data_IF_216185545155
#
_entry.id   IF_216185545155
#
_cell.length_a   1.000
_cell.length_b   1.000
_cell.length_c   1.000
_cell.angle_alpha   90.00
_cell.angle_beta   90.00
_cell.angle_gamma   90.00
#
_symmetry.space_group_name_H-M   'P 1'
#
loop_
_entity.id
_entity.type
_entity.pdbx_description
1 polymer ?
#
# COMPACT_ATOMS: atom_id res chain seq x y z
N UNK A 1 -1.56 -9.41 3.08
CA UNK A 1 -0.13 -8.46 3.79
C UNK A 1 1.00 -9.48 3.58
N UNK A 2 0.80 -10.14 4.28
CA UNK A 2 2.04 -10.74 5.10
C UNK A 2 2.90 -11.47 3.90
N UNK A 3 2.16 -12.13 2.76
CA UNK A 3 3.42 -12.44 1.94
C UNK A 3 4.03 -11.90 0.66
N UNK A 4 3.36 -10.79 0.85
CA UNK A 4 4.06 -9.52 0.05
C UNK A 4 4.96 -8.98 1.07
N UNK A 5 4.70 -8.88 1.89
CA UNK A 5 6.24 -8.41 2.90
C UNK A 5 7.09 -9.63 3.19
N UNK A 6 6.81 -10.99 2.69
CA UNK A 6 7.67 -11.87 3.21
C UNK A 6 8.17 -12.28 1.56
N UNK A 7 8.02 -11.40 -0.04
CA UNK A 7 8.56 -11.71 -1.22
C UNK A 7 9.68 -12.10 -1.33
N UNK A 8 10.05 -13.05 -1.94
CA UNK A 8 11.47 -13.19 -2.25
C UNK A 8 11.90 -12.73 -3.53
N UNK A 9 13.14 -12.54 -3.59
CA UNK A 9 14.02 -11.67 -5.19
C UNK A 9 14.70 -13.29 -5.47
N UNK A 10 14.68 -13.30 -7.21
CA UNK A 10 15.01 -14.56 -7.75
C UNK A 10 15.51 -13.72 -9.09
N UNK A 11 16.44 -14.80 -9.44
CA UNK A 11 17.37 -14.15 -10.92
C UNK A 11 16.85 -15.58 -12.15
N UNK A 12 16.86 -15.30 -12.93
CA UNK A 12 16.53 -15.98 -14.00
C UNK A 12 18.39 -17.07 -14.17
N UNK A 13 18.04 -18.10 -14.63
CA UNK A 13 19.17 -18.84 -14.74
C UNK A 13 19.45 -18.51 -16.41
N UNK A 14 20.72 -18.49 -16.58
CA UNK A 14 20.95 -18.24 -18.39
C UNK A 14 20.80 -20.13 -19.17
N UNK A 15 20.27 -20.55 -19.31
CA UNK A 15 19.75 -22.08 -19.41
C UNK A 15 18.91 -22.15 -20.67
N UNK A 16 18.74 -23.19 -21.79
CA UNK A 16 17.63 -23.53 -22.19
C UNK A 16 16.09 -23.68 -20.68
N UNK A 17 15.90 -23.78 -20.05
CA UNK A 17 15.09 -24.16 -19.11
C UNK A 17 14.84 -22.67 -18.27
N UNK A 18 13.86 -22.16 -18.33
CA UNK A 18 13.25 -20.87 -17.44
C UNK A 18 13.35 -21.10 -16.03
N UNK A 19 14.82 -21.96 -15.40
CA UNK A 19 14.86 -21.78 -13.88
C UNK A 19 14.69 -20.16 -13.41
N UNK A 20 13.90 -20.19 -11.99
CA UNK A 20 14.17 -19.09 -11.14
C UNK A 20 15.02 -19.77 -9.90
N UNK A 21 16.19 -19.10 -9.38
CA UNK A 21 16.86 -19.27 -8.46
C UNK A 21 16.75 -18.46 -7.44
N UNK A 22 16.94 -18.27 -6.14
CA UNK A 22 16.88 -17.22 -5.33
C UNK A 22 18.56 -16.67 -5.22
N UNK A 23 18.83 -15.35 -5.30
CA UNK A 23 19.30 -14.23 -5.32
C UNK A 23 19.95 -14.53 -3.51
N UNK A 24 19.01 -14.68 -2.86
CA UNK A 24 19.66 -15.22 -1.27
C UNK A 24 19.53 -16.67 -0.92
N UNK A 25 20.44 -17.59 -0.82
CA UNK A 25 20.10 -18.75 -1.00
C UNK A 25 19.11 -19.56 0.55
N UNK A 26 19.53 -18.04 1.36
CA UNK A 26 18.66 -18.57 2.96
C UNK A 26 17.07 -17.90 2.71
N UNK A 27 17.05 -17.56 2.01
CA UNK A 27 14.94 -17.42 1.82
C UNK A 27 14.80 -17.87 -0.11
N UNK A 28 15.31 -19.65 0.42
CA UNK A 28 14.28 -20.38 -0.36
C UNK A 28 12.60 -19.95 -0.16
N UNK A 29 12.25 -20.22 -1.70
CA UNK A 29 10.54 -20.06 -2.04
C UNK A 29 10.18 -21.69 -1.57
N UNK A 30 10.00 -21.99 -0.82
CA UNK A 30 9.42 -23.68 -0.29
C UNK A 30 8.43 -23.90 -0.56
N UNK A 31 7.23 -22.74 -0.69
CA UNK A 31 6.27 -23.02 -1.38
C UNK A 31 5.37 -22.60 -2.08
N UNK A 32 4.79 -23.92 -2.87
CA UNK A 32 4.15 -23.27 -4.45
C UNK A 32 3.60 -21.73 -4.07
N UNK A 33 2.87 -21.16 -3.04
CA UNK A 33 2.17 -20.45 -2.78
C UNK A 33 3.04 -19.28 -2.08
N UNK A 34 4.35 -18.68 -2.82
CA UNK A 34 4.84 -17.84 -2.20
C UNK A 34 5.37 -16.85 -3.13
N UNK A 35 5.50 -15.69 -2.88
CA UNK A 35 5.65 -14.27 -4.20
C UNK A 35 6.90 -14.72 -4.32
N UNK A 36 7.22 -14.42 -5.46
CA UNK A 36 9.07 -14.07 -6.17
C UNK A 36 8.81 -12.75 -6.81
N UNK A 37 9.77 -11.66 -6.61
CA UNK A 37 10.29 -10.51 -7.47
C UNK A 37 11.09 -11.35 -8.23
N UNK A 38 11.29 -10.31 -9.70
CA UNK A 38 12.58 -10.27 -10.53
C UNK A 38 13.24 -8.92 -10.73
N UNK A 39 12.52 -7.86 -10.06
CA UNK A 39 13.35 -6.37 -10.07
C UNK A 39 12.38 -5.79 -9.29
N UNK A 40 13.23 -5.02 -8.80
CA UNK A 40 13.82 -4.24 -7.40
C UNK A 40 12.07 -3.24 -7.67
N UNK A 41 11.54 -2.97 -6.40
CA UNK A 41 10.22 -1.80 -6.86
C UNK A 41 10.91 -0.66 -7.09
N UNK A 42 10.11 0.29 -7.64
CA UNK A 42 10.52 1.65 -8.13
C UNK A 42 10.56 2.26 -6.66
N UNK A 43 10.89 3.74 -6.94
CA UNK A 43 10.50 4.68 -6.21
C UNK A 43 9.39 5.38 -6.34
N UNK A 44 8.14 5.10 -5.57
CA UNK A 44 6.99 5.98 -5.61
C UNK A 44 7.46 7.07 -4.90
N UNK A 45 8.16 7.61 -4.74
CA UNK A 45 7.95 9.23 -4.40
C UNK A 45 7.96 10.47 -5.03
N UNK A 46 8.22 9.91 -6.38
CA UNK A 46 8.26 10.88 -7.41
C UNK A 46 7.62 10.48 -8.58
N UNK A 47 7.37 11.56 -9.94
CA UNK A 47 6.81 11.16 -10.60
C UNK A 47 8.11 10.58 -11.62
N UNK A 48 7.78 9.23 -11.53
CA UNK A 48 8.35 8.44 -12.69
C UNK A 48 7.85 7.68 -13.84
N UNK A 49 8.74 8.02 -14.72
CA UNK A 49 8.37 8.32 -16.65
C UNK A 49 7.36 6.64 -16.66
N UNK A 50 7.17 5.89 -15.85
CA UNK A 50 6.94 4.71 -15.79
C UNK A 50 5.25 4.56 -15.24
N UNK A 51 4.85 6.01 -15.76
CA UNK A 51 2.90 6.01 -14.98
C UNK A 51 2.83 5.47 -14.04
N UNK A 52 3.96 5.30 -12.88
CA UNK A 52 3.69 5.10 -11.44
C UNK A 52 2.86 6.54 -10.77
N UNK A 53 1.94 5.96 -10.13
CA UNK A 53 1.27 7.05 -9.28
C UNK A 53 1.76 7.67 -8.17
N UNK A 54 2.21 9.00 -8.12
CA UNK A 54 2.68 9.69 -7.77
C UNK A 54 2.31 9.67 -5.81
N UNK A 55 2.68 10.10 -4.60
CA UNK A 55 2.40 10.42 -3.82
C UNK A 55 1.54 11.79 -3.29
N UNK A 56 1.85 12.97 -4.46
CA UNK A 56 1.06 14.16 -4.54
C UNK A 56 -0.01 14.14 -4.53
N UNK A 57 -0.55 15.07 -3.51
CA UNK A 57 -2.00 15.04 -3.43
C UNK A 57 -2.80 14.08 -2.88
N UNK A 58 -1.88 12.74 -2.11
CA UNK A 58 -2.99 12.00 -1.21
C UNK A 58 -3.39 12.36 0.02
N UNK A 59 -4.25 11.80 0.81
CA UNK A 59 -4.53 11.70 2.09
C UNK A 59 -3.51 10.82 2.94
N UNK A 60 -2.76 11.61 3.87
CA UNK A 60 -2.08 11.28 5.08
C UNK A 60 -2.42 11.47 6.16
N UNK A 61 -2.07 10.42 6.91
CA UNK A 61 -2.28 11.06 8.68
C UNK A 61 -1.23 11.70 9.48
N UNK A 62 -1.44 12.62 10.14
CA UNK A 62 -0.46 13.44 10.61
C UNK A 62 0.04 12.75 11.75
N UNK A 63 -0.74 11.97 12.36
CA UNK A 63 -0.48 11.40 13.71
C UNK A 63 0.13 9.76 13.64
N UNK A 64 0.18 9.18 12.38
CA UNK A 64 1.11 7.89 12.33
C UNK A 64 2.21 7.83 11.88
N UNK A 65 2.61 6.99 12.84
CA UNK A 65 4.51 6.89 12.46
C UNK A 65 4.71 5.62 11.29
N UNK A 66 3.74 4.99 10.62
CA UNK A 66 3.34 4.07 9.90
C UNK A 66 3.36 4.00 8.31
N UNK A 67 3.33 3.70 7.80
CA UNK A 67 3.07 3.78 5.91
C UNK A 67 2.37 4.64 5.72
N UNK A 68 1.04 5.15 6.42
CA UNK A 68 0.26 6.14 6.34
C UNK A 68 0.88 7.45 6.76
N UNK A 69 1.53 7.28 7.58
CA UNK A 69 2.37 9.26 8.30
C UNK A 69 2.40 9.72 7.07
N UNK A 70 1.81 11.16 7.05
CA UNK A 70 2.50 11.92 6.34
C UNK A 70 4.36 11.97 6.20
N UNK A 71 4.85 12.19 7.25
CA UNK A 71 6.35 12.17 7.17
C UNK A 71 6.77 10.92 5.24
N UNK A 72 6.34 9.53 5.66
CA UNK A 72 6.66 8.52 4.64
C UNK A 72 5.97 8.92 3.40
N UNK A 73 4.21 9.04 3.67
CA UNK A 73 3.86 9.44 2.16
C UNK A 73 4.05 10.25 1.67
N UNK A 74 4.27 11.72 2.27
CA UNK A 74 5.23 12.71 1.63
C UNK A 74 6.67 12.78 1.27
N UNK A 75 7.37 11.54 2.10
CA UNK A 75 8.98 11.42 1.86
C UNK A 75 9.80 12.41 1.83
N UNK A 76 9.29 13.20 3.13
CA UNK A 76 9.79 13.92 3.94
C UNK A 76 9.76 15.84 3.39
N UNK A 77 8.89 15.38 2.30
CA UNK A 77 8.69 16.96 1.37
C UNK A 77 7.59 17.78 2.23
N UNK A 78 7.61 17.60 3.63
CA UNK A 78 6.30 18.50 4.57
C UNK A 78 4.69 18.13 4.09
N UNK A 79 3.76 18.12 4.32
CA UNK A 79 2.36 18.42 3.98
C UNK A 79 1.50 19.69 3.96
N UNK A 80 0.11 19.50 3.50
CA UNK A 80 -0.59 20.27 3.64
C UNK A 80 -1.95 20.02 4.69
N UNK A 81 -2.19 20.60 5.96
CA UNK A 81 -3.08 20.17 6.66
C UNK A 81 -4.55 20.99 5.80
N UNK A 82 -5.75 20.64 5.26
CA UNK A 82 -7.24 21.21 4.81
C UNK A 82 -7.92 20.77 6.05
N UNK A 83 -8.76 21.73 6.49
CA UNK A 83 -9.76 21.54 7.76
C UNK A 83 -11.16 21.52 6.38
N UNK A 84 -11.77 20.20 6.76
CA UNK A 84 -12.91 19.89 6.11
C UNK A 84 -14.19 20.26 7.28
N UNK A 85 -14.98 21.02 6.88
CA UNK A 85 -16.32 21.06 7.67
C UNK A 85 -16.82 20.01 7.46
N UNK A 86 -17.00 18.74 7.68
CA UNK A 86 -17.90 17.87 7.40
C UNK A 86 -19.48 18.01 8.29
N UNK A 87 -20.45 18.92 7.29
CA UNK A 87 -21.62 18.41 7.79
C UNK A 87 -22.55 17.67 7.11
N UNK A 88 -22.82 16.75 8.50
CA UNK A 88 -23.66 15.44 8.24
C UNK A 88 -24.86 16.02 7.99
N UNK A 89 -25.63 16.01 7.02
CA UNK A 89 -27.57 16.36 7.37
C UNK A 89 -28.13 15.59 7.94
N UNK A 90 -27.68 13.88 8.23
CA UNK A 90 -28.27 13.12 9.01
C UNK A 90 -27.46 12.58 10.05
N UNK A 91 -27.76 13.84 10.98
CA UNK A 91 -27.58 13.83 12.14
C UNK A 91 -28.70 13.23 12.79
N UNK A 92 -28.14 12.72 14.25
CA UNK A 92 -29.86 12.79 15.27
C UNK A 92 -31.20 11.38 14.66
N UNK A 93 -30.80 10.73 13.86
CA UNK A 93 -31.55 9.85 13.58
C UNK A 93 -32.21 9.00 14.84
N UNK A 94 -33.72 9.30 14.76
CA UNK A 94 -34.07 8.29 15.70
C UNK A 94 -34.51 7.16 15.45
N UNK A 95 -34.06 5.68 16.09
CA UNK A 95 -34.51 4.44 15.67
C UNK A 95 -36.31 4.02 16.04
N UNK A 96 -36.78 3.58 15.19
CA UNK A 96 -38.25 3.25 15.45
C UNK A 96 -38.76 1.81 15.47
N UNK A 97 -38.93 1.06 16.54
CA UNK A 97 -38.74 -0.75 16.38
C UNK A 97 -39.69 -0.91 15.75
N UNK A 98 -41.36 -0.58 15.79
CA UNK A 98 -42.41 -0.83 14.81
C UNK A 98 -43.56 0.45 15.06
N UNK A 99 -44.35 0.54 14.41
CA UNK A 99 -45.21 1.52 13.73
C UNK A 99 -46.17 2.20 15.13
N UNK A 100 -46.04 3.51 14.95
CA UNK A 100 -47.50 4.27 15.37
C UNK A 100 -48.37 3.47 14.79
N UNK A 101 -49.37 2.79 15.46
CA UNK A 101 -50.10 2.43 15.04
C UNK A 101 -51.48 3.21 15.90
N UNK A 102 -52.13 4.68 14.92
CA UNK A 102 -53.07 5.56 15.10
C UNK A 102 -54.27 4.76 15.08
#
# INVERSE_FOLDING_TARGET
KGKFDGASEVRKTAGQKRELEPVNKQFAFERHTDLVYLKNSLNYCGKDKRNSYWTQGRTCNRTSKETDGCAIMCCGRGFKTRVETRTDPRCQCKFHWCCEVL
#
